data_IF_283992024808
#
_entry.id   IF_283992024808
#
_cell.length_a   1.000
_cell.length_b   1.000
_cell.length_c   1.000
_cell.angle_alpha   90.00
_cell.angle_beta   90.00
_cell.angle_gamma   90.00
#
_symmetry.space_group_name_H-M   'P 1'
#
loop_
_entity.id
_entity.type
_entity.pdbx_description
1 polymer ?
#
# COMPACT_ATOMS: atom_id res chain seq x y z
N UNK A 1 -5.14 4.01 24.42
CA UNK A 1 -6.45 2.94 24.48
C UNK A 1 -6.52 2.55 23.73
N UNK A 2 -6.58 2.55 22.33
CA UNK A 2 -6.76 1.43 20.81
C UNK A 2 -5.67 -0.26 21.32
N UNK A 3 -4.41 0.17 21.34
CA UNK A 3 -3.92 -1.16 21.52
C UNK A 3 -4.22 -1.65 23.20
N UNK A 4 -5.09 -1.10 23.98
CA UNK A 4 -5.51 -2.07 24.95
C UNK A 4 -7.07 -3.16 24.76
N UNK A 5 -7.85 -1.88 23.94
CA UNK A 5 -9.26 -2.42 23.20
C UNK A 5 -8.97 -3.92 22.79
N UNK A 6 -7.87 -3.41 21.66
CA UNK A 6 -7.37 -4.77 20.98
C UNK A 6 -7.40 -5.91 21.59
N UNK A 7 -5.93 -6.21 22.94
CA UNK A 7 -5.47 -6.93 23.82
C UNK A 7 -7.02 -7.18 24.33
N UNK A 8 -7.48 -6.59 25.13
CA UNK A 8 -9.17 -7.03 26.16
C UNK A 8 -9.97 -7.68 24.97
N UNK A 9 -9.86 -7.67 23.43
CA UNK A 9 -10.76 -8.52 22.70
C UNK A 9 -10.21 -9.50 21.93
N UNK A 10 -8.42 -9.46 22.05
CA UNK A 10 -8.46 -10.73 21.63
C UNK A 10 -8.43 -10.94 20.21
N UNK A 11 -8.79 -9.75 19.75
CA UNK A 11 -8.66 -9.44 18.15
C UNK A 11 -7.72 -10.15 17.30
N UNK A 12 -6.31 -10.12 17.54
CA UNK A 12 -5.48 -10.60 16.45
C UNK A 12 -4.40 -10.67 17.57
N UNK A 13 -3.06 -11.60 16.96
CA UNK A 13 -1.99 -12.20 17.44
C UNK A 13 -1.17 -11.07 17.76
N UNK A 14 -0.18 -10.84 19.19
CA UNK A 14 0.29 -9.58 19.20
C UNK A 14 1.09 -9.35 18.10
N UNK A 15 1.80 -9.88 17.25
CA UNK A 15 2.71 -10.01 16.36
C UNK A 15 2.27 -9.46 15.10
N UNK A 16 0.88 -9.56 15.02
CA UNK A 16 0.16 -8.53 13.81
C UNK A 16 -0.27 -7.34 13.88
N UNK A 17 -0.39 -7.20 15.56
CA UNK A 17 -1.05 -5.83 15.82
C UNK A 17 0.36 -5.18 15.88
N UNK A 18 1.65 -5.21 16.21
CA UNK A 18 2.79 -4.68 15.95
C UNK A 18 3.35 -4.29 14.47
N UNK A 19 3.58 -5.94 13.67
CA UNK A 19 3.32 -4.98 12.38
C UNK A 19 2.39 -4.01 11.71
N UNK A 20 1.13 -4.30 12.16
CA UNK A 20 0.05 -3.14 11.48
C UNK A 20 1.23 -1.77 12.24
N UNK A 21 1.13 -1.38 13.22
CA UNK A 21 1.42 0.03 13.64
C UNK A 21 2.62 0.66 12.78
N UNK A 22 3.83 -0.39 13.13
CA UNK A 22 5.04 -0.13 12.90
C UNK A 22 5.04 0.40 11.22
N UNK A 23 4.22 -0.78 10.45
CA UNK A 23 4.09 -0.51 9.20
C UNK A 23 3.14 1.11 8.99
N UNK A 24 2.26 1.21 9.95
CA UNK A 24 1.30 2.71 9.63
C UNK A 24 2.25 3.86 9.84
N UNK A 25 3.13 3.73 11.54
CA UNK A 25 4.58 4.60 11.49
C UNK A 25 5.16 4.83 10.47
N UNK A 26 5.44 3.97 10.04
CA UNK A 26 6.61 4.27 8.55
C UNK A 26 5.80 4.94 7.79
N UNK A 27 4.73 4.55 7.09
CA UNK A 27 4.17 5.08 5.94
C UNK A 27 3.50 6.36 6.25
N UNK A 28 2.80 6.67 7.03
CA UNK A 28 1.53 7.35 7.38
C UNK A 28 1.80 8.88 6.53
N UNK A 29 3.50 8.99 6.74
CA UNK A 29 3.80 10.59 6.39
C UNK A 29 3.89 10.05 4.97
N UNK A 30 4.03 9.69 4.36
CA UNK A 30 4.13 9.63 2.83
C UNK A 30 2.46 9.24 2.00
N UNK A 31 1.77 8.79 2.80
CA UNK A 31 0.35 8.55 1.93
C UNK A 31 -0.31 10.40 2.16
N UNK A 32 -0.38 10.41 1.26
CA UNK A 32 -0.91 12.13 1.01
C UNK A 32 -2.23 12.14 0.04
N UNK A 33 -3.38 11.26 0.56
CA UNK A 33 -4.63 10.96 -0.06
C UNK A 33 -5.86 10.87 0.81
N UNK A 34 -6.84 11.64 -0.10
CA UNK A 34 -8.33 11.84 0.86
C UNK A 34 -9.08 9.91 1.03
N UNK A 35 -8.43 9.54 -0.09
CA UNK A 35 -9.11 8.01 -0.14
C UNK A 35 -7.56 6.40 -0.09
N UNK A 36 -7.90 6.22 0.72
CA UNK A 36 -6.72 4.74 0.99
C UNK A 36 -7.39 3.26 0.91
N UNK A 37 -6.72 2.66 -0.21
CA UNK A 37 -7.55 0.92 -0.18
C UNK A 37 -6.03 0.13 0.28
N UNK A 38 -6.87 -0.86 1.60
CA UNK A 38 -6.11 -1.70 2.16
C UNK A 38 -6.07 -2.82 1.09
N UNK A 39 -5.30 -3.35 0.20
CA UNK A 39 -5.64 -4.73 -0.22
C UNK A 39 -5.16 -5.78 0.03
N UNK A 40 -5.61 -6.70 0.08
CA UNK A 40 -5.46 -8.03 0.63
C UNK A 40 -5.76 -7.87 1.90
N UNK A 41 -6.45 -7.23 2.77
CA UNK A 41 -6.35 -6.43 4.12
C UNK A 41 -6.87 -7.68 5.08
N UNK A 42 -7.22 -8.68 4.68
CA UNK A 42 -7.79 -9.82 6.08
C UNK A 42 -8.41 -9.10 7.25
N UNK A 43 -7.53 -9.24 8.18
CA UNK A 43 -8.70 -8.12 9.41
C UNK A 43 -8.66 -6.68 9.90
N UNK A 44 -7.93 -5.86 8.46
CA UNK A 44 -8.13 -4.85 7.89
C UNK A 44 -7.59 -3.49 8.94
N UNK A 45 -6.34 -4.07 9.66
CA UNK A 45 -5.98 -3.27 10.70
C UNK A 45 -5.41 -1.76 10.21
N UNK A 46 -4.44 -2.18 9.46
CA UNK A 46 -3.27 -0.81 8.75
C UNK A 46 -4.64 -0.08 7.77
N UNK A 47 -5.59 -0.39 7.25
CA UNK A 47 -6.62 1.03 7.18
C UNK A 47 -7.54 1.16 7.86
N UNK A 48 -7.78 0.67 9.32
CA UNK A 48 -8.07 1.32 10.28
C UNK A 48 -7.28 2.38 10.74
N UNK A 49 -6.27 1.44 10.86
CA UNK A 49 -5.21 3.10 11.44
C UNK A 49 -4.81 3.76 10.56
N UNK A 50 -5.46 4.10 9.66
CA UNK A 50 -5.82 5.69 8.72
C UNK A 50 -6.77 6.29 8.71
N UNK A 51 -7.59 5.65 8.86
CA UNK A 51 -9.08 5.94 9.58
C UNK A 51 -8.78 6.72 10.79
N UNK A 52 -8.27 5.98 11.55
CA UNK A 52 -8.11 6.70 13.24
C UNK A 52 -7.58 7.64 12.78
N UNK A 53 -6.12 8.29 12.54
CA UNK A 53 -5.30 8.69 12.99
C UNK A 53 -4.74 9.44 11.86
N UNK A 54 -5.08 9.60 10.45
CA UNK A 54 -4.94 10.41 9.74
C UNK A 54 -6.42 11.26 8.93
N UNK A 55 -5.98 12.83 9.46
CA UNK A 55 -7.29 13.65 9.47
C UNK A 55 -7.75 13.89 7.59
N UNK A 56 -6.78 13.61 7.05
CA UNK A 56 -6.56 14.26 5.89
C UNK A 56 -7.68 13.21 5.13
N UNK A 57 -7.35 11.61 5.28
CA UNK A 57 -7.99 10.50 5.36
C UNK A 57 -9.69 10.84 5.40
N UNK A 58 -10.75 10.54 4.36
CA UNK A 58 -12.18 10.59 3.90
C UNK A 58 -12.37 9.25 4.11
N UNK A 59 -12.10 8.42 2.86
CA UNK A 59 -12.52 7.22 2.37
C UNK A 59 -11.66 6.00 2.98
N UNK A 60 -11.68 4.81 3.28
CA UNK A 60 -10.69 4.07 3.54
C UNK A 60 -11.92 2.37 2.50
N UNK A 61 -11.25 2.12 2.07
CA UNK A 61 -11.50 0.76 1.55
C UNK A 61 -10.84 -0.47 1.72
N UNK A 62 -11.35 -1.50 2.84
CA UNK A 62 -10.50 -2.45 3.32
C UNK A 62 -11.16 -3.55 1.93
N UNK A 63 -10.41 -3.85 1.13
CA UNK A 63 -10.85 -5.50 0.37
C UNK A 63 -9.69 -6.48 0.49
N UNK A 64 -10.61 -7.56 0.50
CA UNK A 64 -10.52 -9.03 0.88
C UNK A 64 -11.37 -9.80 0.01
N UNK A 65 -10.80 -11.50 -0.12
CA UNK A 65 -11.84 -12.54 -0.87
C UNK A 65 -12.73 -12.55 0.12
N UNK A 66 -12.60 -12.34 1.57
CA UNK A 66 -13.57 -12.61 2.93
C UNK A 66 -13.36 -12.21 3.93
N UNK A 67 -14.22 -11.77 4.57
CA UNK A 67 -14.25 -10.35 5.80
C UNK A 67 -14.15 -11.48 6.89
N UNK A 68 -12.96 -11.68 7.46
CA UNK A 68 -13.12 -12.08 8.48
C UNK A 68 -13.75 -11.91 10.03
N UNK A 69 -14.18 -13.00 11.01
CA UNK A 69 -14.68 -12.17 12.39
C UNK A 69 -13.90 -11.52 12.52
N UNK A 70 -12.43 -11.61 12.94
CA UNK A 70 -11.51 -10.53 13.54
C UNK A 70 -11.84 -8.76 13.27
N UNK A 71 -12.37 -8.83 12.41
CA UNK A 71 -12.71 -7.37 11.65
C UNK A 71 -13.55 -6.64 12.23
N UNK A 72 -14.85 -7.31 12.52
CA UNK A 72 -15.90 -7.18 13.84
C UNK A 72 -15.12 -6.77 14.93
N UNK A 73 -14.44 -7.08 15.47
CA UNK A 73 -13.20 -7.02 17.05
C UNK A 73 -12.68 -5.91 16.66
N UNK A 74 -12.39 -5.30 15.79
CA UNK A 74 -10.82 -4.44 15.15
C UNK A 74 -11.83 -3.51 15.25
N UNK A 75 -12.95 -3.16 14.25
CA UNK A 75 -13.78 -2.59 14.02
C UNK A 75 -14.17 -1.94 15.47
N UNK A 76 -14.73 -2.59 16.71
CA UNK A 76 -15.96 -2.33 17.41
C UNK A 76 -14.23 -1.40 18.55
N UNK A 77 -13.48 -2.43 18.64
CA UNK A 77 -12.07 -1.28 19.14
C UNK A 77 -11.90 -0.59 18.88
N UNK A 78 -11.95 0.16 17.45
CA UNK A 78 -11.57 1.46 16.65
C UNK A 78 -12.83 2.00 17.65
N UNK A 79 -14.01 2.04 17.02
CA UNK A 79 -14.97 2.56 17.30
C UNK A 79 -15.30 3.30 18.75
N UNK A 80 -14.56 2.52 19.59
CA UNK A 80 -14.89 2.22 21.14
C UNK A 80 -13.97 3.99 21.69
N UNK A 81 -12.92 4.34 20.96
CA UNK A 81 -11.84 4.90 20.31
C UNK A 81 -12.11 6.15 19.74
N UNK A 82 -12.58 6.28 18.61
CA UNK A 82 -12.78 7.31 18.09
C UNK A 82 -14.08 6.51 16.94
N UNK A 83 -14.91 7.22 17.55
CA UNK A 83 -16.37 7.14 17.09
C UNK A 83 -16.56 7.23 15.38
N UNK A 84 -15.76 8.25 14.61
CA UNK A 84 -15.79 8.67 13.55
C UNK A 84 -15.03 7.95 12.25
N UNK A 85 -14.11 6.48 12.84
CA UNK A 85 -14.19 5.62 12.05
C UNK A 85 -15.31 5.41 11.01
N UNK A 86 -16.39 4.83 11.41
CA UNK A 86 -17.19 3.95 11.03
C UNK A 86 -17.75 4.77 9.66
N UNK A 87 -17.51 6.34 9.50
CA UNK A 87 -18.01 6.84 8.52
C UNK A 87 -17.23 6.89 7.26
N UNK A 88 -15.88 6.37 8.08
CA UNK A 88 -14.69 6.41 6.88
C UNK A 88 -14.65 5.03 6.10
N UNK A 89 -14.91 3.78 6.77
CA UNK A 89 -14.40 2.59 6.58
C UNK A 89 -15.83 1.83 5.67
N UNK A 90 -15.38 1.17 4.59
CA UNK A 90 -16.28 0.45 3.75
C UNK A 90 -15.19 -0.92 3.80
N UNK A 91 -15.70 -2.20 4.07
CA UNK A 91 -14.99 -3.42 3.43
C UNK A 91 -15.70 -4.28 2.30
N UNK A 92 -14.97 -4.41 1.56
CA UNK A 92 -15.76 -5.02 0.24
C UNK A 92 -14.97 -6.64 0.17
N UNK A 93 -15.63 -7.25 0.09
CA UNK A 93 -15.42 -8.94 -0.19
C UNK A 93 -15.51 -8.98 -1.85
N UNK A 94 -14.00 -9.25 -2.12
CA UNK A 94 -13.89 -9.26 -3.84
C UNK A 94 -12.64 -9.60 -3.80
N UNK A 95 -12.46 -10.44 -5.14
CA UNK A 95 -10.74 -10.92 -5.66
C UNK A 95 -10.09 -9.44 -5.34
N UNK A 96 -8.86 -9.61 -5.33
CA UNK A 96 -7.93 -8.65 -6.00
C UNK A 96 -8.11 -7.78 -7.47
N UNK A 97 -7.74 -8.98 -8.52
CA UNK A 97 -8.52 -8.38 -9.89
C UNK A 97 -9.22 -7.48 -9.98
N UNK A 98 -10.52 -7.33 -8.90
CA UNK A 98 -11.69 -6.16 -9.28
C UNK A 98 -11.41 -5.32 -8.62
N UNK A 99 -10.54 -4.88 -8.02
CA UNK A 99 -10.28 -4.01 -7.11
C UNK A 99 -10.38 -2.97 -7.71
N UNK A 100 -9.74 -2.34 -8.75
CA UNK A 100 -10.58 -1.23 -9.35
C UNK A 100 -11.78 -0.76 -9.82
N UNK A 101 -12.84 -2.43 -9.66
CA UNK A 101 -14.02 -1.70 -9.58
C UNK A 101 -14.80 -1.16 -8.66
N UNK A 102 -13.81 -0.66 -7.52
CA UNK A 102 -14.57 0.04 -6.45
C UNK A 102 -13.49 1.18 -5.70
N UNK A 103 -12.23 1.30 -6.60
CA UNK A 103 -11.55 2.58 -6.14
C UNK A 103 -11.29 3.44 -7.21
N UNK A 104 -11.17 4.96 -6.72
CA UNK A 104 -11.08 6.05 -7.83
C UNK A 104 -9.75 5.98 -7.88
N UNK A 105 -9.61 7.09 -8.87
CA UNK A 105 -7.90 7.96 -9.39
C UNK A 105 -7.47 8.64 -8.46
N UNK A 106 -6.43 8.27 -7.94
CA UNK A 106 -5.33 9.12 -6.96
C UNK A 106 -5.80 8.18 -5.34
N UNK A 107 -6.67 7.05 -5.29
CA UNK A 107 -6.34 6.60 -4.64
C UNK A 107 -5.34 5.89 -3.97
N UNK A 108 -4.78 5.85 -2.91
CA UNK A 108 -3.27 4.98 -2.25
C UNK A 108 -3.72 3.67 -2.04
N UNK A 109 -2.49 2.97 -2.44
CA UNK A 109 -2.64 1.85 -2.13
C UNK A 109 -1.63 1.41 -0.74
N UNK A 110 -2.63 0.44 -0.41
CA UNK A 110 -1.68 -0.48 0.91
C UNK A 110 -1.41 -1.95 0.49
N UNK A 111 -0.89 -2.28 0.58
CA UNK A 111 -0.32 -4.08 0.85
C UNK A 111 0.59 -4.91 1.80
N UNK A 112 -0.28 -5.23 3.37
CA UNK A 112 0.71 -5.87 3.67
C UNK A 112 0.47 -7.15 3.85
N UNK A 113 1.35 -8.33 3.70
CA UNK A 113 1.05 -10.07 3.70
C UNK A 113 0.61 -10.03 2.19
N UNK A 114 0.09 -9.21 1.44
CA UNK A 114 0.33 -8.82 -0.11
C UNK A 114 1.11 -10.18 -0.71
N UNK A 115 0.83 -11.19 -0.58
CA UNK A 115 1.97 -12.30 -0.92
C UNK A 115 2.07 -12.51 -2.47
N UNK A 116 3.09 -13.16 -3.09
CA UNK A 116 3.57 -13.60 -3.95
C UNK A 116 3.63 -12.13 -5.13
N UNK A 117 2.55 -13.07 -6.37
CA UNK A 117 1.99 -12.16 -7.78
C UNK A 117 0.69 -10.85 -7.28
N UNK A 118 0.25 -11.33 -5.83
CA UNK A 118 -0.65 -9.95 -5.28
C UNK A 118 0.04 -8.62 -5.10
N UNK A 119 1.31 -8.80 -4.62
CA UNK A 119 2.41 -7.59 -4.58
C UNK A 119 2.25 -6.95 -5.98
N UNK A 120 2.19 -7.55 -6.96
CA UNK A 120 2.65 -6.88 -8.30
C UNK A 120 1.34 -6.23 -8.47
N UNK A 121 0.04 -7.12 -8.39
CA UNK A 121 -0.68 -6.34 -8.66
C UNK A 121 -1.43 -5.10 -7.38
N UNK A 122 -0.70 -4.91 -6.47
CA UNK A 122 -1.75 -3.75 -5.73
C UNK A 122 -0.12 -2.93 -6.70
N UNK A 123 0.53 -2.93 -7.12
CA UNK A 123 1.83 -2.13 -7.84
C UNK A 123 0.76 -1.63 -9.34
N UNK A 124 0.57 -3.06 -9.68
CA UNK A 124 -0.41 -2.50 -11.42
C UNK A 124 -1.74 -1.58 -10.88
N UNK A 125 -1.69 -1.75 -9.92
CA UNK A 125 -3.41 -0.96 -9.79
C UNK A 125 -3.12 0.40 -8.73
N UNK A 126 -1.93 0.47 -8.23
CA UNK A 126 -1.32 1.87 -7.96
C UNK A 126 -1.02 2.79 -9.34
N UNK A 127 -0.45 1.83 -10.25
CA UNK A 127 -0.12 2.69 -11.28
C UNK A 127 -1.01 3.11 -12.18
N UNK A 128 -2.46 2.00 -12.30
CA UNK A 128 -3.21 2.64 -12.87
C UNK A 128 -4.20 3.38 -12.23
N UNK A 129 -4.43 3.91 -11.04
CA UNK A 129 -5.17 4.98 -9.94
C UNK A 129 -4.11 6.42 -10.36
N UNK A 130 -2.96 6.21 -10.46
CA UNK A 130 -1.50 7.17 -10.74
C UNK A 130 -1.88 7.77 -8.94
N UNK A 131 -1.98 6.79 -7.73
CA UNK A 131 -2.03 6.79 -6.47
C UNK A 131 -0.66 5.87 -5.74
N UNK A 132 -0.24 6.69 -4.83
CA UNK A 132 0.71 6.82 -3.92
C UNK A 132 0.72 4.99 -3.26
N UNK A 133 1.88 4.05 -3.28
CA UNK A 133 1.56 2.73 -3.01
C UNK A 133 2.77 2.45 -1.90
N UNK A 134 2.49 1.92 -0.52
CA UNK A 134 2.91 1.93 0.30
C UNK A 134 3.08 -0.34 0.71
N UNK A 135 3.80 -0.76 0.80
CA UNK A 135 3.76 -2.39 0.30
C UNK A 135 5.07 -3.06 1.70
N UNK A 136 4.20 -4.17 2.06
CA UNK A 136 5.54 -4.97 3.28
C UNK A 136 5.26 -6.23 2.93
N UNK A 137 5.75 -6.79 1.76
CA UNK A 137 6.25 -8.05 1.40
C UNK A 137 6.33 -9.56 2.31
N UNK A 138 5.79 -10.01 2.91
CA UNK A 138 6.10 -11.17 3.66
C UNK A 138 6.62 -12.22 2.93
N UNK A 139 6.05 -12.29 2.09
CA UNK A 139 6.80 -14.11 1.38
C UNK A 139 7.07 -13.70 -0.88
N UNK A 140 8.04 -14.29 -0.99
CA UNK A 140 8.26 -13.87 -2.98
C UNK A 140 8.58 -15.41 -3.42
N UNK A 141 8.00 -15.21 -4.39
CA UNK A 141 7.59 -16.48 -4.82
C UNK A 141 8.92 -16.46 -6.25
N UNK A 142 9.92 -17.24 -5.42
CA UNK A 142 11.00 -17.24 -6.20
C UNK A 142 11.16 -17.61 -7.46
N UNK A 143 10.77 -18.67 -7.40
CA UNK A 143 10.96 -19.20 -8.85
C UNK A 143 9.78 -18.32 -9.90
N UNK A 144 9.12 -18.19 -9.82
CA UNK A 144 7.72 -17.47 -10.77
C UNK A 144 8.13 -16.19 -10.64
N UNK A 145 9.01 -15.37 -10.43
CA UNK A 145 9.16 -14.27 -10.51
C UNK A 145 10.01 -13.50 -11.26
N UNK A 146 9.42 -13.00 -12.40
CA UNK A 146 10.37 -12.74 -13.52
C UNK A 146 11.45 -12.01 -13.21
N UNK A 147 12.18 -11.54 -12.38
CA UNK A 147 13.29 -11.08 -11.52
C UNK A 147 14.66 -11.36 -12.21
N UNK A 148 15.74 -11.01 -13.27
CA UNK A 148 16.75 -12.03 -13.68
C UNK A 148 17.50 -12.36 -12.77
N UNK A 149 17.77 -13.43 -13.36
CA UNK A 149 18.62 -14.58 -12.60
C UNK A 149 20.27 -14.07 -12.05
N UNK A 150 20.55 -13.45 -13.07
CA UNK A 150 21.93 -13.18 -12.60
C UNK A 150 21.52 -12.01 -11.41
N UNK A 151 20.69 -11.17 -11.04
CA UNK A 151 20.34 -10.65 -10.10
C UNK A 151 20.21 -11.50 -8.71
N UNK A 152 19.12 -12.58 -8.94
CA UNK A 152 18.47 -12.95 -7.79
C UNK A 152 19.96 -14.03 -7.40
N UNK A 153 21.42 -14.21 -8.44
CA UNK A 153 22.35 -15.21 -8.10
C UNK A 153 23.17 -14.11 -7.13
N UNK A 154 23.20 -12.56 -7.55
CA UNK A 154 24.35 -12.05 -6.58
C UNK A 154 23.95 -11.04 -5.48
N UNK A 155 22.40 -10.79 -5.69
CA UNK A 155 21.62 -9.39 -4.52
C UNK A 155 21.06 -10.90 -3.63
N UNK A 156 20.77 -11.87 -3.99
CA UNK A 156 19.86 -12.76 -3.36
C UNK A 156 18.17 -12.56 -3.83
N UNK A 157 17.43 -13.99 -3.83
CA UNK A 157 16.11 -13.45 -4.40
C UNK A 157 14.86 -12.23 -3.92
N UNK A 158 15.19 -12.27 -2.83
CA UNK A 158 14.06 -11.17 -1.87
C UNK A 158 14.50 -9.82 -2.49
N UNK A 159 16.00 -9.29 -2.64
CA UNK A 159 16.20 -8.39 -2.91
C UNK A 159 16.07 -8.02 -4.43
N UNK A 160 16.48 -8.68 -5.39
CA UNK A 160 16.35 -9.00 -6.76
C UNK A 160 14.91 -8.34 -6.92
N UNK A 161 13.64 -8.99 -6.51
CA UNK A 161 12.40 -9.07 -6.89
C UNK A 161 12.07 -7.82 -6.80
N UNK A 162 12.12 -6.97 -5.37
CA UNK A 162 12.35 -5.37 -4.69
C UNK A 162 13.28 -4.68 -5.50
N UNK A 163 14.05 -4.96 -6.68
CA UNK A 163 14.49 -4.06 -7.55
C UNK A 163 13.73 -3.90 -8.61
N UNK A 164 13.41 -5.78 -9.09
CA UNK A 164 12.80 -5.53 -10.14
C UNK A 164 11.23 -4.58 -9.98
N UNK A 165 11.00 -4.69 -8.87
CA UNK A 165 9.21 -3.67 -8.49
C UNK A 165 9.51 -2.62 -8.55
N UNK A 166 11.33 -1.87 -8.49
CA UNK A 166 11.27 -0.81 -8.55
C UNK A 166 11.55 -0.33 -9.64
N UNK A 167 12.40 -0.95 -10.66
CA UNK A 167 12.49 -0.10 -12.12
C UNK A 167 11.36 -0.32 -12.64
N UNK A 168 9.78 -1.15 -12.07
CA UNK A 168 9.03 -1.01 -13.27
C UNK A 168 7.82 0.11 -12.83
N UNK A 169 8.00 0.40 -11.08
CA UNK A 169 7.19 1.34 -10.58
C UNK A 169 7.97 2.51 -11.44
N UNK A 170 9.49 2.64 -11.27
CA UNK A 170 9.95 3.84 -11.54
C UNK A 170 9.75 4.19 -13.64
N UNK A 171 9.87 3.27 -13.99
CA UNK A 171 8.98 3.35 -15.70
C UNK A 171 8.42 3.79 -15.66
N UNK A 172 7.25 3.07 -15.22
CA UNK A 172 5.79 4.10 -14.99
C UNK A 172 5.69 5.48 -14.08
N UNK A 173 6.77 6.41 -13.71
CA UNK A 173 7.02 7.83 -13.77
C UNK A 173 6.78 7.79 -11.97
N UNK A 174 7.31 6.77 -11.20
CA UNK A 174 7.42 7.04 -9.89
C UNK A 174 8.05 7.05 -9.62
N UNK A 175 8.43 7.56 -8.43
CA UNK A 175 9.60 8.18 -7.29
C UNK A 175 9.37 6.64 -6.19
N UNK A 176 10.55 6.00 -6.16
CA UNK A 176 10.59 5.00 -5.08
C UNK A 176 11.49 5.16 -4.37
N UNK A 177 11.32 4.45 -3.45
CA UNK A 177 12.06 4.84 -1.81
C UNK A 177 11.95 3.05 -1.02
N UNK A 178 12.96 2.86 -0.68
CA UNK A 178 12.56 1.48 0.57
C UNK A 178 12.81 2.18 2.09
N UNK A 179 11.79 1.56 2.55
CA UNK A 179 12.04 1.98 4.13
C UNK A 179 12.12 0.34 5.14
N UNK A 180 12.02 0.35 6.58
CA UNK A 180 12.23 -0.49 7.09
C UNK A 180 11.57 -0.51 8.48
N UNK A 181 10.25 -1.92 8.42
CA UNK A 181 10.04 -1.48 10.04
C UNK A 181 10.83 -2.06 11.17
N UNK A 182 11.00 -2.79 12.37
CA UNK A 182 11.80 -3.44 12.73
C UNK A 182 12.31 -4.71 12.66
N UNK A 183 13.25 -5.29 12.02
CA UNK A 183 13.48 -6.38 11.98
C UNK A 183 13.19 -7.48 13.94
N UNK A 184 13.11 -6.79 14.60
CA UNK A 184 12.43 -7.88 16.18
C UNK A 184 11.16 -8.27 15.43
N UNK A 185 10.06 -7.73 15.14
CA UNK A 185 8.72 -8.07 14.55
C UNK A 185 8.88 -8.98 13.61
N UNK A 186 9.55 -8.65 12.45
CA UNK A 186 9.67 -9.73 11.24
C UNK A 186 10.81 -9.62 10.39
N UNK A 187 11.14 -10.60 10.00
CA UNK A 187 12.63 -10.87 9.07
C UNK A 187 12.31 -10.06 7.84
N UNK A 188 11.04 -10.09 7.52
CA UNK A 188 10.55 -9.47 6.06
C UNK A 188 9.97 -8.18 5.97
N UNK A 189 11.35 -7.39 6.79
CA UNK A 189 10.83 -5.94 6.79
C UNK A 189 11.05 -4.96 6.22
N UNK A 190 11.13 -4.94 4.86
CA UNK A 190 11.31 -3.94 4.15
C UNK A 190 10.14 -3.69 3.37
N UNK A 191 9.57 -2.50 3.46
CA UNK A 191 8.82 -1.36 3.03
C UNK A 191 8.81 -0.83 1.75
N UNK A 192 7.91 -0.82 0.58
CA UNK A 192 8.33 -0.56 -0.83
C UNK A 192 7.55 0.62 -0.58
N UNK A 193 7.48 1.84 -1.33
CA UNK A 193 6.46 3.35 -1.07
C UNK A 193 7.16 3.57 -2.85
N UNK A 194 5.90 3.76 -3.44
CA UNK A 194 5.97 4.48 -4.49
C UNK A 194 5.22 5.18 -4.34
N UNK A 195 5.77 6.62 -4.84
CA UNK A 195 4.60 8.16 -5.02
C UNK A 195 4.49 8.34 -6.65
N UNK A 196 3.55 8.62 -7.36
CA UNK A 196 3.68 9.24 -8.70
C UNK A 196 4.26 10.74 -9.01
N UNK A 197 4.83 10.03 -10.09
CA UNK A 197 5.33 11.87 -10.05
C UNK A 197 4.53 13.37 -10.82
N UNK A 198 4.87 14.37 -10.63
CA UNK A 198 4.17 15.12 -11.76
C UNK A 198 4.72 14.66 -12.97
N UNK A 199 3.83 14.53 -14.01
CA UNK A 199 4.04 14.69 -15.25
C UNK A 199 4.53 15.97 -15.62
N UNK A 200 5.46 16.11 -16.12
CA UNK A 200 6.19 17.44 -16.96
C UNK A 200 5.53 17.37 -18.33
N UNK A 201 4.60 18.17 -18.47
CA UNK A 201 4.06 18.26 -20.14
C UNK A 201 5.73 18.73 -20.45
N UNK A 202 6.19 17.95 -21.37
CA UNK A 202 6.94 18.01 -22.68
C UNK A 202 6.09 18.53 -23.81
N UNK A 203 4.95 19.31 -23.75
CA UNK A 203 4.68 20.31 -24.93
C UNK A 203 6.51 20.48 -25.76
N UNK A 204 6.76 20.23 -26.60
CA UNK A 204 8.11 21.00 -27.81
C UNK A 204 7.45 21.97 -27.78
N UNK A 205 8.39 22.95 -27.06
CA UNK A 205 8.34 24.50 -27.59
C UNK A 205 8.29 24.80 -28.98
N UNK A 206 7.40 25.02 -29.69
CA UNK A 206 7.05 25.07 -31.00
C UNK A 206 8.05 26.64 -31.34
N UNK A 207 8.91 26.51 -32.49
CA UNK A 207 10.22 27.02 -32.46
C UNK A 207 9.14 28.34 -33.22
N UNK A 208 9.34 29.55 -32.95
CA UNK A 208 8.71 30.51 -33.03
C UNK A 208 9.58 30.83 -34.46
N UNK A 209 9.30 30.81 -35.54
CA UNK A 209 9.85 31.47 -36.93
C UNK A 209 9.59 32.76 -37.04
N UNK A 210 10.48 33.61 -36.57
CA UNK A 210 10.92 34.81 -36.75
C UNK A 210 10.56 35.23 -38.51
N UNK A 211 8.89 35.58 -38.52
CA UNK A 211 9.56 36.26 -39.91
C UNK A 211 10.20 37.31 -40.43
N UNK A 212 11.45 37.17 -41.05
CA UNK A 212 12.02 38.59 -41.77
C UNK A 212 11.61 38.39 -42.84
N UNK A 213 10.80 40.03 -42.26
CA UNK A 213 10.04 41.05 -43.61
C UNK A 213 11.62 41.35 -44.58
N UNK A 214 11.47 41.14 -45.18
CA UNK A 214 12.09 42.50 -46.20
C UNK A 214 11.61 43.29 -46.81
#
# INVERSE_FOLDING_TARGET
MFARELCERQALPFKEVLESFEFFACVRNRIRSKSVADLCCGHGLVGILFAMFDRDVEDVCLLDKVRPPSFDLILAAAQAVAPWTEAKIRYVEAPLKRALDHLDSGTAILGVHACGAKTDQCIAHAISLRGTVALLPCCRQHRLHPAPECLKNVLGADVAIDVDRTYRMHAAGYRVRWDYISPSITEMNRVLIGRPQPQIDTTPDTPVVASASQ
#
